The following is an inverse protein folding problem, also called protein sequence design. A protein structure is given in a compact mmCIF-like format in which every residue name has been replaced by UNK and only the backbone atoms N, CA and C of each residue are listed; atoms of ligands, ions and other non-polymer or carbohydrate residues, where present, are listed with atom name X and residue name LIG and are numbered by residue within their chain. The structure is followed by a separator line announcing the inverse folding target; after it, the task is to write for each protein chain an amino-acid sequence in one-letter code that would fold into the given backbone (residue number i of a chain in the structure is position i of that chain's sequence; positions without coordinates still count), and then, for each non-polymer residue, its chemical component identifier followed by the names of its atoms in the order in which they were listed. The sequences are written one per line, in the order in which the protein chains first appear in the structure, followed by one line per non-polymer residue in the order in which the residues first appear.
data_IF_810788020903
#
_entry.id   IF_810788020903
#
_cell.length_a   1.000
_cell.length_b   1.000
_cell.length_c   1.000
_cell.angle_alpha   90.00
_cell.angle_beta   90.00
_cell.angle_gamma   90.00
#
_symmetry.space_group_name_H-M   'P 1'
#
loop_
_entity.id
_entity.type
_entity.pdbx_description
1 polymer ?
#
# COMPACT_ATOMS: atom_id res chain seq x y z
N UNK A 1 -29.60 -21.88 22.77
CA UNK A 1 -29.95 -21.21 22.26
C UNK A 1 -28.67 -20.03 22.13
N UNK A 2 -27.44 -20.16 21.27
CA UNK A 2 -26.41 -19.14 21.35
C UNK A 2 -26.14 -18.83 19.73
N UNK A 3 -26.55 -17.08 19.75
CA UNK A 3 -26.52 -16.81 18.10
C UNK A 3 -24.93 -16.92 18.22
N UNK A 4 -24.43 -17.76 17.01
CA UNK A 4 -23.11 -17.62 16.53
C UNK A 4 -23.24 -16.51 16.29
N UNK A 5 -22.07 -15.21 16.74
CA UNK A 5 -21.62 -14.50 15.76
C UNK A 5 -20.92 -14.80 14.41
N UNK A 6 -21.92 -14.95 13.42
CA UNK A 6 -21.22 -15.08 11.98
C UNK A 6 -21.04 -13.29 11.79
N UNK A 7 -19.92 -13.12 12.66
CA UNK A 7 -18.61 -11.87 11.85
C UNK A 7 -18.15 -12.47 10.72
N UNK A 8 -18.39 -12.22 9.60
CA UNK A 8 -18.29 -12.34 8.44
C UNK A 8 -16.78 -11.31 8.15
N UNK A 9 -15.98 -11.47 8.70
CA UNK A 9 -14.47 -10.69 8.97
C UNK A 9 -14.23 -10.34 7.41
N UNK A 10 -14.44 -9.83 6.89
CA UNK A 10 -13.71 -9.10 5.78
C UNK A 10 -12.17 -9.23 5.95
N UNK A 11 -11.34 -10.58 5.65
CA UNK A 11 -9.70 -10.46 5.38
C UNK A 11 -8.97 -9.19 5.22
N UNK A 12 -9.11 -8.44 5.67
CA UNK A 12 -7.94 -7.55 5.11
C UNK A 12 -6.47 -7.61 5.48
N UNK A 13 -5.46 -8.02 4.45
CA UNK A 13 -4.01 -7.79 4.22
C UNK A 13 -3.49 -6.74 4.68
N UNK A 14 -3.24 -6.24 5.91
CA UNK A 14 -2.29 -4.93 6.05
C UNK A 14 -1.29 -5.41 5.76
N UNK A 15 0.19 -4.98 4.95
CA UNK A 15 1.35 -5.01 4.95
C UNK A 15 2.47 -3.79 4.77
N UNK A 16 3.49 -3.61 5.64
CA UNK A 16 4.45 -2.97 5.25
C UNK A 16 5.51 -3.09 4.19
N UNK A 17 5.68 -2.41 2.80
CA UNK A 17 6.61 -2.28 2.11
C UNK A 17 7.59 -1.07 1.62
N UNK A 18 8.75 -1.86 1.44
CA UNK A 18 9.45 -0.66 1.23
C UNK A 18 9.99 -0.78 -0.30
N UNK A 19 9.48 0.54 -0.85
CA UNK A 19 10.17 0.90 -2.25
C UNK A 19 11.61 0.59 -2.70
N UNK A 20 12.62 -0.10 -3.23
CA UNK A 20 13.47 -0.64 -3.23
C UNK A 20 14.00 0.68 -4.23
N UNK A 21 13.48 1.53 -4.94
CA UNK A 21 13.99 2.26 -5.97
C UNK A 21 14.37 3.53 -5.46
N UNK A 22 13.23 4.01 -4.83
CA UNK A 22 13.21 5.53 -3.41
C UNK A 22 13.11 5.41 -1.90
N UNK A 23 13.44 3.97 -1.40
CA UNK A 23 13.71 3.89 -0.30
C UNK A 23 12.49 4.07 0.46
N UNK A 24 11.19 4.78 0.09
CA UNK A 24 9.92 5.11 1.31
C UNK A 24 9.55 3.95 1.49
N UNK A 25 8.73 3.70 2.56
CA UNK A 25 8.46 2.91 3.80
C UNK A 25 6.54 3.27 3.19
N UNK A 26 5.66 2.14 3.11
CA UNK A 26 4.42 2.09 2.64
C UNK A 26 3.64 1.22 3.46
N UNK A 27 2.63 1.33 4.06
CA UNK A 27 1.42 0.43 4.13
C UNK A 27 0.46 0.12 3.58
N UNK A 28 0.11 -0.82 2.86
CA UNK A 28 -0.90 -1.41 1.57
C UNK A 28 -1.94 -2.03 2.40
N UNK A 29 -2.89 -1.69 2.52
CA UNK A 29 -4.12 -2.43 3.15
C UNK A 29 -4.75 -2.93 1.64
N UNK A 30 -5.31 -3.94 1.69
CA UNK A 30 -5.56 -5.12 0.79
C UNK A 30 -6.51 -5.49 1.28
N UNK A 31 -7.52 -5.44 0.96
CA UNK A 31 -8.98 -6.46 1.29
C UNK A 31 -8.88 -7.29 0.52
N UNK A 32 -8.98 -9.13 0.85
CA UNK A 32 -9.62 -9.85 0.35
C UNK A 32 -10.78 -10.60 0.49
N UNK A 33 -11.62 -11.01 -0.03
CA UNK A 33 -12.73 -11.87 0.37
C UNK A 33 -12.02 -13.58 0.45
N UNK A 34 -13.46 -13.92 0.87
CA UNK A 34 -12.56 -15.61 1.09
C UNK A 34 -12.49 -16.27 -0.21
N UNK A 35 -12.59 -15.90 -1.12
CA UNK A 35 -11.97 -15.92 -2.37
C UNK A 35 -11.00 -15.30 -3.22
N UNK A 36 -9.48 -15.55 -2.63
CA UNK A 36 -9.11 -14.57 -2.73
C UNK A 36 -7.67 -15.02 -4.36
N UNK A 37 -8.38 -14.75 -5.36
CA UNK A 37 -8.04 -14.75 -6.27
C UNK A 37 -8.23 -13.67 -7.68
N UNK A 38 -8.30 -12.38 -6.63
CA UNK A 38 -8.15 -11.24 -7.23
C UNK A 38 -6.75 -10.51 -7.32
N UNK A 39 -6.39 -10.18 -8.51
CA UNK A 39 -5.25 -9.21 -8.19
C UNK A 39 -5.29 -7.60 -8.59
N UNK A 40 -4.78 -7.29 -7.91
CA UNK A 40 -4.63 -5.70 -7.70
C UNK A 40 -3.29 -5.25 -8.30
N UNK A 41 -3.37 -3.62 -8.97
CA UNK A 41 -2.18 -3.14 -9.47
C UNK A 41 -2.00 -2.14 -8.10
N UNK A 42 -0.83 -1.63 -7.77
CA UNK A 42 -0.82 -0.33 -6.66
C UNK A 42 0.38 0.15 -7.44
N UNK A 43 0.46 1.57 -6.89
CA UNK A 43 2.21 2.09 -7.31
C UNK A 43 2.42 2.55 -5.92
N UNK A 44 3.47 2.90 -5.74
CA UNK A 44 4.74 4.05 -4.67
C UNK A 44 4.01 5.23 -5.00
N UNK A 45 3.11 5.88 -3.94
CA UNK A 45 2.65 7.56 -3.87
C UNK A 45 4.58 8.52 -4.31
N UNK A 46 5.17 7.81 -4.15
CA UNK A 46 6.62 8.88 -4.25
C UNK A 46 7.18 8.68 -6.04
N UNK A 47 7.81 7.67 -5.72
CA UNK A 47 8.27 7.54 -7.45
C UNK A 47 7.39 6.86 -8.23
N UNK A 48 5.97 6.67 -8.04
CA UNK A 48 5.27 5.87 -9.18
C UNK A 48 5.39 4.31 -9.74
N UNK A 49 6.25 3.79 -8.61
CA UNK A 49 6.33 2.37 -9.40
C UNK A 49 5.23 1.39 -8.71
N UNK A 50 5.05 0.80 -10.06
CA UNK A 50 3.85 -0.15 -9.83
C UNK A 50 4.58 -1.52 -9.46
N UNK A 51 3.38 -1.77 -8.35
CA UNK A 51 3.41 -3.30 -8.08
C UNK A 51 2.31 -4.24 -7.92
N UNK A 52 1.93 -5.30 -7.61
CA UNK A 52 0.76 -6.54 -7.57
C UNK A 52 0.94 -7.02 -6.37
N UNK A 53 -0.47 -7.08 -5.90
CA UNK A 53 -0.97 -7.31 -4.65
C UNK A 53 -2.10 -8.22 -4.74
N UNK A 54 -2.50 -9.28 -4.03
CA UNK A 54 -3.90 -10.30 -4.15
C UNK A 54 -4.75 -9.41 -3.03
N UNK A 55 -5.67 -8.64 -4.34
CA UNK A 55 -6.96 -7.95 -3.35
C UNK A 55 -7.91 -7.73 -4.27
N UNK A 56 -8.90 -8.41 -3.26
CA UNK A 56 -10.41 -7.90 -4.08
C UNK A 56 -10.71 -6.32 -4.39
N UNK A 57 -10.26 -5.05 -4.17
CA UNK A 57 -10.50 -3.83 -4.27
C UNK A 57 -9.37 -3.32 -4.14
N UNK A 58 -9.40 -1.76 -5.07
CA UNK A 58 -8.27 -0.74 -4.88
C UNK A 58 -7.44 -0.93 -3.68
N UNK A 59 -6.37 -1.76 -3.81
CA UNK A 59 -5.91 -1.54 -2.25
C UNK A 59 -5.10 -0.08 -1.94
N UNK A 60 -5.45 0.41 -0.44
CA UNK A 60 -5.32 1.58 -0.43
C UNK A 60 -3.48 1.86 0.28
N UNK A 61 -2.43 2.44 -0.05
CA UNK A 61 -1.41 2.64 -0.08
C UNK A 61 -1.23 3.98 0.56
N UNK A 62 -0.90 3.65 2.30
CA UNK A 62 -0.95 4.36 3.34
C UNK A 62 1.00 4.70 3.05
N UNK A 63 1.34 6.09 2.74
CA UNK A 63 2.80 6.65 2.87
C UNK A 63 3.05 7.07 4.59
N UNK A 64 4.34 5.86 5.02
CA UNK A 64 4.93 5.80 6.17
C UNK A 64 5.85 6.64 6.16
N UNK A 65 6.82 6.29 5.46
CA UNK A 65 8.10 7.34 5.52
C UNK A 65 8.21 7.58 3.79
N UNK A 66 8.67 8.67 4.00
CA UNK A 66 8.98 9.51 2.97
C UNK A 66 10.41 8.77 1.98
N UNK A 67 11.02 8.67 0.84
CA UNK A 67 11.64 8.32 0.02
C UNK A 67 13.19 8.57 0.75
N UNK A 68 14.10 7.57 1.00
CA UNK A 68 15.44 7.70 1.42
C UNK A 68 16.65 8.18 0.63
N UNK A 69 16.38 7.80 -0.57
CA UNK A 69 17.14 7.33 -1.66
C UNK A 69 18.68 8.90 -1.41
N UNK A 70 18.20 9.61 -0.88
CA UNK A 70 19.29 10.60 -0.91
C UNK A 70 18.78 12.15 -2.08
N UNK A 71 17.90 11.22 -3.11
CA UNK A 71 17.68 12.20 -4.57
C UNK A 71 16.58 12.91 -3.71
N UNK A 72 16.90 13.59 -2.73
CA UNK A 72 16.06 14.99 -2.62
C UNK A 72 16.47 16.32 -3.46
N UNK A 73 16.59 15.79 -4.64
CA UNK A 73 16.34 17.04 -5.47
C UNK A 73 14.97 17.67 -5.13
N UNK A 74 14.50 18.07 -4.08
CA UNK A 74 13.31 19.31 -4.01
C UNK A 74 14.98 20.53 -4.51
N UNK A 75 15.16 20.73 -5.78
CA UNK A 75 15.53 22.10 -6.24
C UNK A 75 15.03 22.70 -5.16
N UNK A 76 16.00 23.50 -4.70
CA UNK A 76 15.19 24.77 -3.71
C UNK A 76 15.03 26.14 -4.42
N UNK A 77 13.92 26.10 -4.64
CA UNK A 77 13.20 27.46 -5.13
C UNK A 77 14.17 28.70 -4.11
N UNK A 78 14.86 28.52 -4.43
CA UNK A 78 15.29 30.06 -3.99
C UNK A 78 15.62 30.69 -5.66
N UNK A 79 13.96 31.32 -5.54
CA UNK A 79 13.99 32.50 -6.62
C UNK A 79 13.80 33.36 -5.77
N UNK A 80 14.50 35.09 -6.19
CA UNK A 80 14.18 35.67 -5.31
C UNK A 80 13.58 36.79 -5.42
#
# INVERSE_FOLDING_TARGET
MEPGDDEAGLAVSIFEKSCLYCGARFRVLAPHGQQGDHREEYACPECGKEYQVDASVEPEVQLLQPRRDGKNDRYQETMF
#
